data_IF_509014524170
#
_entry.id   IF_509014524170
#
_cell.length_a   1.000
_cell.length_b   1.000
_cell.length_c   1.000
_cell.angle_alpha   90.00
_cell.angle_beta   90.00
_cell.angle_gamma   90.00
#
_symmetry.space_group_name_H-M   'P 1'
#
loop_
_entity.id
_entity.type
_entity.pdbx_description
1 polymer ?
#
# COMPACT_ATOMS: atom_id res chain seq x y z
N UNK A 1 -1.65 14.75 -10.22
CA UNK A 1 -0.41 14.27 -10.17
C UNK A 1 -0.45 13.86 -8.47
N UNK A 2 0.75 12.68 -8.68
CA UNK A 2 0.71 12.24 -7.49
C UNK A 2 2.46 13.29 -6.91
N UNK A 3 2.41 13.26 -5.56
CA UNK A 3 3.75 13.65 -5.17
C UNK A 3 4.49 12.63 -4.29
N UNK A 4 5.32 12.11 -4.60
CA UNK A 4 6.15 10.91 -4.22
C UNK A 4 7.66 11.74 -2.88
N UNK A 5 7.25 11.23 -1.88
CA UNK A 5 8.72 11.69 -1.34
C UNK A 5 9.19 10.34 -0.47
N UNK A 6 10.64 10.28 -0.42
CA UNK A 6 11.45 9.55 0.02
C UNK A 6 11.42 9.93 1.83
N UNK A 7 11.33 8.63 2.79
CA UNK A 7 11.44 8.55 4.05
C UNK A 7 12.38 8.04 4.76
N UNK A 8 12.81 7.47 5.81
CA UNK A 8 14.04 7.18 6.28
C UNK A 8 14.09 5.37 6.16
N UNK A 9 12.56 4.58 6.23
CA UNK A 9 12.22 3.28 5.66
C UNK A 9 11.44 3.09 4.69
N UNK A 10 11.12 3.92 3.71
CA UNK A 10 10.72 3.96 2.40
C UNK A 10 10.21 4.86 1.67
N UNK A 11 8.96 5.08 1.27
CA UNK A 11 8.26 6.61 0.84
C UNK A 11 6.84 6.40 1.28
N UNK A 12 6.38 7.77 0.93
CA UNK A 12 5.14 8.21 1.14
C UNK A 12 4.70 9.21 -0.46
N UNK A 13 3.38 8.45 -1.07
CA UNK A 13 2.90 8.61 -2.20
C UNK A 13 1.20 9.14 -1.55
N UNK A 14 1.30 10.23 -2.36
CA UNK A 14 0.23 11.02 -2.12
C UNK A 14 -0.16 11.59 -3.36
N UNK A 15 -2.14 11.30 -3.14
CA UNK A 15 -2.70 11.31 -4.33
C UNK A 15 -4.20 12.39 -3.99
N UNK A 16 -4.55 13.57 -4.30
CA UNK A 16 -5.38 14.37 -3.54
C UNK A 16 -5.51 14.16 -2.09
N UNK A 17 -6.09 13.75 -1.66
CA UNK A 17 -6.87 13.44 0.11
C UNK A 17 -5.86 12.90 0.51
N UNK A 18 -5.55 11.59 -0.11
CA UNK A 18 -4.89 9.77 0.40
C UNK A 18 -2.92 10.40 0.60
N UNK A 19 -2.84 9.41 1.52
CA UNK A 19 -1.73 9.35 2.05
C UNK A 19 -1.40 7.76 1.86
N UNK A 20 -0.33 7.35 1.21
CA UNK A 20 -0.27 5.74 1.10
C UNK A 20 1.61 5.55 1.13
N UNK A 21 1.60 5.68 2.52
CA UNK A 21 3.21 4.94 3.52
C UNK A 21 3.47 3.27 2.83
N UNK A 22 4.44 3.13 2.39
CA UNK A 22 5.53 2.28 1.85
C UNK A 22 6.56 1.54 2.18
N UNK A 23 6.61 0.87 3.45
CA UNK A 23 7.77 1.04 4.34
C UNK A 23 8.54 -0.58 4.39
N UNK A 24 9.67 -0.47 4.28
CA UNK A 24 10.58 -1.84 4.50
C UNK A 24 10.39 -1.64 6.00
N UNK A 25 10.01 -2.77 6.80
CA UNK A 25 9.31 -3.25 8.00
C UNK A 25 10.55 -4.02 8.97
N UNK A 26 11.26 -4.69 8.09
CA UNK A 26 12.18 -5.76 8.22
C UNK A 26 12.40 -6.53 6.96
N UNK A 27 13.40 -7.18 6.74
CA UNK A 27 13.66 -8.11 6.08
C UNK A 27 12.40 -9.65 5.54
N UNK A 28 12.44 -9.14 4.26
CA UNK A 28 11.15 -9.64 3.30
C UNK A 28 9.88 -9.67 4.18
N UNK A 29 9.72 -8.38 4.86
CA UNK A 29 8.19 -7.73 5.33
C UNK A 29 8.42 -6.18 4.64
N UNK A 30 6.87 -6.29 4.38
CA UNK A 30 6.46 -4.34 3.66
C UNK A 30 5.65 -3.79 4.29
N UNK A 31 5.25 -3.29 5.23
CA UNK A 31 4.06 -2.77 5.60
C UNK A 31 3.51 -1.13 4.70
N UNK A 32 2.38 -1.63 4.87
CA UNK A 32 1.84 -0.19 3.65
C UNK A 32 0.19 -0.11 4.58
N UNK A 33 0.36 1.47 4.87
CA UNK A 33 -0.77 2.16 5.63
C UNK A 33 -1.25 3.49 4.65
N UNK A 34 -2.68 3.36 4.52
CA UNK A 34 -3.27 4.12 3.63
C UNK A 34 -4.19 5.20 4.54
N UNK A 35 -4.20 6.39 4.24
CA UNK A 35 -4.77 7.62 5.20
C UNK A 35 -5.68 8.76 4.54
N UNK A 36 -6.19 9.25 5.01
CA UNK A 36 -6.69 10.60 4.55
C UNK A 36 -6.29 11.47 5.76
N UNK A 37 -6.04 11.38 6.72
CA UNK A 37 -5.35 12.07 8.03
C UNK A 37 -3.67 12.87 6.82
N UNK A 38 -3.68 14.34 7.10
CA UNK A 38 -2.79 15.30 6.79
C UNK A 38 -1.16 14.48 7.47
N UNK A 39 -1.59 13.49 8.18
CA UNK A 39 -0.48 13.00 8.92
C UNK A 39 -0.64 11.28 9.52
N UNK A 40 0.46 9.71 9.26
CA UNK A 40 0.29 9.00 9.39
C UNK A 40 0.46 9.37 10.84
N UNK A 41 -0.31 8.30 11.99
CA UNK A 41 -0.22 7.89 13.14
C UNK A 41 0.78 6.80 13.02
N UNK A 42 2.06 6.71 14.11
CA UNK A 42 3.06 6.00 14.64
C UNK A 42 3.12 4.55 15.68
N UNK A 43 1.41 4.84 15.85
CA UNK A 43 0.68 3.89 16.96
C UNK A 43 1.30 2.24 16.25
N UNK A 44 1.79 1.29 17.19
CA UNK A 44 1.87 0.29 16.91
C UNK A 44 1.14 -0.69 17.57
N UNK A 45 -0.48 -1.07 17.47
CA UNK A 45 -0.95 -1.23 18.36
C UNK A 45 -0.87 -3.28 18.72
N UNK A 46 -0.73 -3.69 16.72
CA UNK A 46 -0.32 -5.20 16.80
C UNK A 46 0.90 -5.84 16.53
N UNK A 47 1.63 -4.44 15.99
CA UNK A 47 3.05 -4.86 15.84
C UNK A 47 4.21 -4.74 16.60
N UNK A 48 4.65 -5.58 16.56
CA UNK A 48 6.57 -5.96 17.21
C UNK A 48 7.21 -4.96 16.78
N UNK A 49 8.35 -4.52 17.84
CA UNK A 49 9.39 -4.17 17.17
C UNK A 49 10.21 -5.31 16.27
N UNK A 50 10.61 -4.54 15.33
CA UNK A 50 11.90 -5.49 14.02
C UNK A 50 12.87 -4.87 14.27
N UNK A 51 13.99 -5.74 13.83
CA UNK A 51 15.57 -5.22 13.84
C UNK A 51 15.35 -4.46 12.24
N UNK A 52 16.41 -3.30 11.94
CA UNK A 52 16.37 -2.74 11.23
C UNK A 52 17.01 -3.59 9.53
N UNK A 53 16.18 -3.45 8.79
CA UNK A 53 17.37 -3.65 7.27
C UNK A 53 17.43 -3.37 6.57
N UNK A 54 17.92 -3.93 5.86
CA UNK A 54 18.45 -3.35 4.30
C UNK A 54 17.41 -3.18 3.50
N UNK A 55 16.96 -1.94 2.73
CA UNK A 55 15.95 -1.96 1.69
C UNK A 55 16.55 -0.90 0.52
N UNK A 56 15.67 -0.75 -0.76
CA UNK A 56 16.09 -0.32 -1.71
C UNK A 56 14.46 0.71 -2.02
N UNK A 57 14.69 1.78 -2.74
CA UNK A 57 13.60 2.81 -2.65
C UNK A 57 13.65 3.00 -4.68
N UNK A 58 13.31 3.06 -5.34
CA UNK A 58 12.77 3.51 -6.48
C UNK A 58 12.23 4.47 -7.16
N UNK A 59 12.36 5.78 -7.33
CA UNK A 59 11.19 6.70 -7.64
C UNK A 59 11.40 7.38 -8.91
N UNK A 60 10.28 7.18 -9.38
CA UNK A 60 10.41 8.32 -11.50
C UNK A 60 8.70 8.80 -10.94
N UNK A 61 8.55 9.33 -11.86
CA UNK A 61 7.19 10.52 -12.11
C UNK A 61 6.15 9.14 -12.16
N UNK A 62 5.37 9.66 -11.05
CA UNK A 62 3.65 8.85 -10.92
C UNK A 62 4.14 7.05 -10.78
N UNK A 63 5.50 6.74 -10.30
CA UNK A 63 5.60 5.61 -9.60
C UNK A 63 6.84 5.70 -8.83
N UNK A 64 6.90 4.92 -7.86
CA UNK A 64 7.65 4.44 -6.61
C UNK A 64 8.00 2.72 -6.40
N UNK A 65 8.49 1.98 -5.99
CA UNK A 65 8.86 1.08 -5.61
C UNK A 65 9.46 1.00 -4.18
N UNK A 66 9.25 0.22 -3.26
CA UNK A 66 10.06 -0.34 -2.23
C UNK A 66 10.15 -1.84 -2.31
N UNK A 67 12.04 -2.45 -1.88
CA UNK A 67 12.30 -3.50 -1.71
C UNK A 67 12.94 -4.14 -0.72
N UNK A 68 12.35 -5.20 0.44
CA UNK A 68 12.96 -5.69 1.16
C UNK A 68 13.16 -7.03 1.33
N UNK A 69 14.64 -7.83 0.54
CA UNK A 69 14.90 -8.72 0.49
C UNK A 69 14.43 -9.50 -0.46
N UNK A 70 13.31 -10.52 -0.85
CA UNK A 70 12.30 -11.26 -1.59
C UNK A 70 11.41 -10.12 -2.00
N UNK A 71 11.13 -9.25 -1.25
CA UNK A 71 9.19 -8.77 -1.13
C UNK A 71 9.76 -7.35 -2.02
N UNK A 72 8.73 -7.19 -3.25
CA UNK A 72 8.81 -5.55 -3.64
C UNK A 72 7.38 -5.14 -3.86
N UNK A 73 7.21 -3.86 -2.73
CA UNK A 73 6.25 -2.99 -3.33
C UNK A 73 6.25 -2.05 -4.64
N UNK A 74 5.24 -1.73 -5.03
CA UNK A 74 5.11 -1.09 -6.61
C UNK A 74 3.88 -0.02 -6.20
N UNK A 75 3.93 1.16 -6.54
CA UNK A 75 2.64 2.30 -6.24
C UNK A 75 3.28 2.87 -7.66
N UNK A 76 2.20 2.72 -8.96
CA UNK A 76 2.02 3.95 -9.79
C UNK A 76 0.76 4.70 -10.05
N UNK A 77 0.71 6.04 -10.36
CA UNK A 77 -0.40 6.63 -11.24
C UNK A 77 -0.66 5.95 -12.08
N UNK A 78 -2.59 6.15 -12.02
CA UNK A 78 -3.28 5.27 -13.12
C UNK A 78 -4.01 6.92 -14.10
N UNK A 79 -4.13 6.82 -15.47
CA UNK A 79 -4.33 7.98 -15.85
C UNK A 79 -5.63 8.65 -15.67
N UNK A 80 -6.62 7.85 -15.02
CA UNK A 80 -8.05 8.23 -14.43
C UNK A 80 -7.90 9.24 -12.93
N UNK A 81 -6.61 9.41 -12.37
CA UNK A 81 -6.16 10.00 -10.63
C UNK A 81 -6.29 9.12 -9.78
N UNK A 82 -6.74 7.78 -9.87
CA UNK A 82 -6.49 6.78 -8.73
C UNK A 82 -4.92 5.80 -9.14
N UNK A 83 -4.39 5.02 -8.11
CA UNK A 83 -3.54 4.48 -8.06
C UNK A 83 -3.50 3.17 -7.85
N UNK A 84 -2.28 2.14 -8.42
CA UNK A 84 -2.22 1.17 -8.14
C UNK A 84 -1.24 0.62 -7.60
N UNK A 85 -1.29 -0.35 -6.75
CA UNK A 85 -0.27 -1.10 -5.86
C UNK A 85 -0.20 -2.42 -6.25
N UNK A 86 0.96 -3.13 -6.66
CA UNK A 86 1.67 -4.34 -7.14
C UNK A 86 2.10 -4.71 -5.31
N UNK A 87 2.68 -6.37 -5.52
CA UNK A 87 3.53 -6.95 -4.39
C UNK A 87 4.11 -7.78 -5.59
N UNK A 88 5.15 -7.97 -5.47
CA UNK A 88 6.35 -9.17 -5.85
C UNK A 88 6.94 -9.82 -4.84
N UNK A 89 7.40 -11.43 -5.03
CA UNK A 89 7.94 -12.00 -4.34
C UNK A 89 8.73 -12.75 -5.53
N UNK A 90 10.43 -12.64 -5.64
CA UNK A 90 11.37 -13.07 -6.27
C UNK A 90 11.00 -12.62 -7.90
N UNK A 91 10.56 -11.42 -7.46
CA UNK A 91 10.34 -10.90 -9.05
C UNK A 91 8.89 -11.50 -9.75
N UNK A 92 8.28 -12.23 -9.03
CA UNK A 92 6.66 -12.39 -9.36
C UNK A 92 5.92 -11.98 -8.85
N UNK A 93 4.26 -11.95 -9.67
CA UNK A 93 3.77 -10.85 -9.03
C UNK A 93 2.76 -11.35 -8.04
N UNK A 94 3.04 -11.37 -6.94
CA UNK A 94 1.67 -12.10 -5.81
C UNK A 94 0.54 -11.71 -5.28
N UNK A 95 0.38 -9.81 -5.55
CA UNK A 95 -0.85 -9.61 -5.03
C UNK A 95 -1.25 -8.21 -5.93
N UNK A 96 -1.87 -7.80 -6.07
CA UNK A 96 -2.49 -6.72 -6.89
C UNK A 96 -3.67 -5.65 -6.71
N UNK A 97 -3.61 -4.56 -6.13
CA UNK A 97 -5.13 -3.80 -5.94
C UNK A 97 -5.64 -4.11 -7.68
N UNK A 98 -7.71 -4.36 -7.31
CA UNK A 98 -8.02 -4.02 -8.47
C UNK A 98 -8.54 -2.59 -8.56
N UNK A 99 -8.54 -1.47 -9.57
CA UNK A 99 -8.76 0.02 -10.24
C UNK A 99 -9.90 -0.33 -11.26
N UNK A 100 -11.58 -0.44 -10.80
CA UNK A 100 -12.55 -0.36 -11.79
C UNK A 100 -12.84 0.72 -11.44
N UNK A 101 -13.35 1.78 -12.64
CA UNK A 101 -13.90 2.49 -13.06
C UNK A 101 -13.99 4.01 -11.56
N UNK A 102 -15.47 3.98 -11.42
CA UNK A 102 -15.90 5.23 -10.14
C UNK A 102 -15.09 4.62 -9.10
N UNK A 103 -14.74 3.08 -8.62
CA UNK A 103 -13.97 2.93 -7.24
C UNK A 103 -12.61 3.22 -7.21
N UNK A 104 -12.27 4.51 -7.48
CA UNK A 104 -10.64 4.72 -7.32
C UNK A 104 -10.15 5.16 -6.19
N UNK A 105 -11.16 5.30 -5.16
CA UNK A 105 -11.12 6.17 -3.69
C UNK A 105 -11.09 4.32 -2.95
N UNK A 106 -10.08 4.04 -1.99
CA UNK A 106 -10.14 3.65 -1.34
C UNK A 106 -11.18 3.67 -0.05
N UNK A 107 -11.24 4.82 0.22
CA UNK A 107 -12.40 5.22 1.15
C UNK A 107 -13.44 5.97 0.60
N UNK A 108 -14.52 5.70 1.03
CA UNK A 108 -16.16 5.68 0.89
C UNK A 108 -16.98 6.60 1.96
N UNK A 109 -17.23 7.78 2.07
CA UNK A 109 -17.99 8.89 2.59
C UNK A 109 -18.97 8.16 2.85
N UNK A 110 -19.40 8.12 4.25
CA UNK A 110 -20.91 7.57 5.24
C UNK A 110 -21.26 8.66 5.73
N UNK A 111 -22.28 8.38 6.48
CA UNK A 111 -22.88 9.64 7.29
C UNK A 111 -21.76 10.23 7.78
N UNK A 112 -22.34 11.26 8.31
CA UNK A 112 -21.49 12.37 9.52
C UNK A 112 -20.37 12.20 8.73
N UNK A 113 -18.80 12.20 9.79
CA UNK A 113 -17.32 11.91 9.86
C UNK A 113 -17.02 10.60 9.60
N UNK A 114 -17.74 9.45 9.27
CA UNK A 114 -17.45 8.21 9.33
C UNK A 114 -17.28 7.86 7.70
N UNK A 115 -16.22 6.80 7.23
CA UNK A 115 -15.37 6.41 6.14
C UNK A 115 -15.73 4.96 6.14
N UNK A 116 -16.04 4.41 5.09
CA UNK A 116 -16.21 2.58 4.79
C UNK A 116 -14.80 2.61 4.01
N UNK A 117 -13.57 2.17 4.37
CA UNK A 117 -12.63 1.44 3.53
C UNK A 117 -13.21 0.34 2.72
N UNK A 118 -12.40 0.54 1.57
CA UNK A 118 -12.91 -1.00 0.91
C UNK A 118 -11.73 -0.56 0.04
N UNK A 119 -10.61 -2.04 -0.17
CA UNK A 119 -9.88 -2.39 -0.82
C UNK A 119 -10.00 -3.95 -1.63
N UNK A 120 -9.85 -3.58 -3.04
CA UNK A 120 -10.25 -4.71 -4.01
C UNK A 120 -8.67 -5.52 -4.37
N UNK A 121 -8.53 -6.52 -4.28
CA UNK A 121 -7.39 -7.06 -4.91
C UNK A 121 -8.23 -8.25 -6.37
N UNK A 122 -6.90 -8.29 -6.95
CA UNK A 122 -7.17 -9.27 -8.31
C UNK A 122 -7.02 -10.29 -7.51
N UNK A 123 -7.74 -11.45 -7.82
CA UNK A 123 -8.02 -13.07 -7.34
C UNK A 123 -7.37 -13.58 -8.62
N UNK A 124 -6.88 -14.71 -7.97
CA UNK A 124 -6.55 -16.36 -9.38
C UNK A 124 -7.75 -16.91 -9.08
N UNK A 125 -8.44 -17.45 -10.04
CA UNK A 125 -8.82 -18.72 -10.12
C UNK A 125 -8.85 -19.80 -9.45
N UNK A 126 -7.65 -20.24 -9.19
CA UNK A 126 -6.21 -21.33 -8.10
C UNK A 126 -6.32 -20.84 -6.88
N UNK A 127 -6.81 -19.66 -6.10
CA UNK A 127 -6.43 -18.73 -5.00
C UNK A 127 -7.80 -19.53 -4.35
N UNK A 128 -6.98 -19.68 -2.80
CA UNK A 128 -7.59 -20.09 -1.94
C UNK A 128 -7.85 -19.15 0.21
N UNK A 129 -8.78 -18.61 0.45
CA UNK A 129 -8.97 -18.38 1.57
C UNK A 129 -9.05 -19.05 2.82
N UNK A 130 -8.26 -18.62 3.94
CA UNK A 130 -8.36 -19.33 5.07
C UNK A 130 -8.28 -18.49 6.47
N UNK A 131 -8.66 -18.90 7.22
CA UNK A 131 -8.39 -18.01 8.50
C UNK A 131 -9.44 -17.10 8.49
N UNK A 132 -10.58 -16.62 8.38
CA UNK A 132 -11.18 -15.03 7.52
C UNK A 132 -12.02 -14.72 9.60
N UNK A 133 -11.83 -15.43 10.24
CA UNK A 133 -11.69 -15.77 11.67
C UNK A 133 -12.57 -16.71 12.39
N UNK A 134 -12.94 -16.50 13.83
CA UNK A 134 -13.80 -17.89 13.97
C UNK A 134 -15.27 -17.22 14.51
N UNK A 135 -16.37 -17.13 14.26
CA UNK A 135 -17.19 -16.65 14.75
C UNK A 135 -17.96 -17.40 15.98
#
# INVERSE_FOLDING_TARGET
MSIITKTDNGIIYKLKDELVCIEAYGRDIIRVRITRNSTLSDEKWTLLDVEDCSFETEITEGKASVTSGILRSEICDLPWGAYMLSFYKNCSLILRTHEEGEYTSKFEHTDGQNYRTRIIFDARDDEHFYGLGQE
#
